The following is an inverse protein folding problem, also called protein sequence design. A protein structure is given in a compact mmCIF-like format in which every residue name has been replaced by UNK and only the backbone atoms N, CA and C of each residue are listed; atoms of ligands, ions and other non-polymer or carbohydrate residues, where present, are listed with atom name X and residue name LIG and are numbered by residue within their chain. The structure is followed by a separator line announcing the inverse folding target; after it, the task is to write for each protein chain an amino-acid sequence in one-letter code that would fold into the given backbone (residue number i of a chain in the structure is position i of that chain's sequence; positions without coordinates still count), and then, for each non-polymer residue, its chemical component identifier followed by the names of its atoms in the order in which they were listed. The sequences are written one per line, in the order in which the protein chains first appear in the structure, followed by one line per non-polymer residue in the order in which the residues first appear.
data_IF_961047123559
#
_entry.id   IF_961047123559
#
_cell.length_a   1.000
_cell.length_b   1.000
_cell.length_c   1.000
_cell.angle_alpha   90.00
_cell.angle_beta   90.00
_cell.angle_gamma   90.00
#
_symmetry.space_group_name_H-M   'P 1'
#
loop_
_entity.id
_entity.type
_entity.pdbx_description
1 polymer ?
#
# COMPACT_ATOMS: atom_id res chain seq x y z
N UNK A 1 19.95 -0.77 18.54
CA UNK A 1 19.11 -0.83 20.28
C UNK A 1 18.12 -1.83 20.63
N UNK A 2 18.18 -2.59 21.28
CA UNK A 2 17.11 -3.57 21.72
C UNK A 2 16.29 -2.25 22.55
N UNK A 3 14.97 -3.05 21.98
CA UNK A 3 13.58 -2.42 22.87
C UNK A 3 13.07 -3.61 24.33
N UNK A 4 13.12 -3.17 25.07
CA UNK A 4 12.67 -3.76 26.01
C UNK A 4 11.22 -4.17 26.28
N UNK A 5 10.50 -5.48 26.40
CA UNK A 5 9.22 -5.13 25.75
C UNK A 5 8.21 -4.88 26.90
N UNK A 6 7.22 -4.25 26.35
CA UNK A 6 6.63 -3.39 27.46
C UNK A 6 5.39 -4.73 28.24
N UNK A 7 5.95 -4.70 29.35
CA UNK A 7 4.51 -5.47 30.32
C UNK A 7 3.37 -4.76 31.23
N UNK A 8 2.24 -5.50 30.66
CA UNK A 8 1.28 -4.47 31.29
C UNK A 8 0.74 -4.87 32.81
N UNK A 9 0.71 -3.65 33.62
CA UNK A 9 0.82 -3.96 35.18
C UNK A 9 -0.77 -4.05 35.28
N UNK A 10 -1.59 -5.74 35.01
CA UNK A 10 -2.54 -5.66 35.23
C UNK A 10 -3.19 -5.78 36.67
N UNK A 11 -2.88 -6.23 37.71
CA UNK A 11 -2.78 -5.70 39.05
C UNK A 11 -2.92 -4.36 39.42
N UNK A 12 -1.95 -3.67 39.08
CA UNK A 12 -2.49 -2.21 39.30
C UNK A 12 -3.73 -1.41 38.80
N UNK A 13 -4.26 -2.12 37.37
CA UNK A 13 -5.50 -1.45 36.90
C UNK A 13 -6.84 -1.79 37.29
N UNK A 14 -6.72 -3.98 37.66
CA UNK A 14 -7.45 -4.09 38.51
C UNK A 14 -7.73 -3.32 39.81
N UNK A 15 -6.77 -2.74 40.79
CA UNK A 15 -7.05 -2.48 41.84
C UNK A 15 -7.67 -0.66 41.46
N UNK A 16 -7.11 -0.21 40.14
CA UNK A 16 -7.93 1.25 39.99
C UNK A 16 -8.84 0.70 39.29
N UNK A 17 -10.03 -0.28 38.81
CA UNK A 17 -10.82 -0.90 38.92
C UNK A 17 -11.68 -0.76 39.73
N UNK A 18 -11.37 -1.54 40.67
CA UNK A 18 -11.93 -1.76 41.91
C UNK A 18 -12.32 -0.44 42.93
N UNK A 19 -11.49 0.72 43.23
CA UNK A 19 -11.30 2.04 43.52
C UNK A 19 -12.42 2.58 42.94
N UNK A 20 -12.81 2.17 41.92
CA UNK A 20 -13.75 3.33 41.21
C UNK A 20 -14.81 2.53 40.62
N UNK A 21 -14.99 1.24 42.09
CA UNK A 21 -16.56 1.14 41.78
C UNK A 21 -16.54 -0.14 40.81
N UNK A 22 -15.83 -0.32 39.58
CA UNK A 22 -15.90 -1.32 38.20
C UNK A 22 -15.32 -2.65 38.53
N UNK A 23 -16.39 -3.40 38.35
CA UNK A 23 -15.31 -4.98 38.42
C UNK A 23 -14.92 -4.95 36.96
N UNK A 24 -13.71 -5.67 36.71
CA UNK A 24 -13.20 -5.95 35.33
C UNK A 24 -13.97 -7.42 35.62
N UNK A 25 -14.32 -7.67 34.36
CA UNK A 25 -14.72 -9.46 33.88
C UNK A 25 -13.89 -9.74 33.18
N UNK A 26 -13.38 -10.48 32.78
CA UNK A 26 -12.82 -11.33 31.69
C UNK A 26 -13.65 -12.67 30.99
N UNK A 27 -13.48 -12.57 29.81
CA UNK A 27 -14.34 -13.94 28.97
C UNK A 27 -13.87 -14.90 29.63
N UNK A 28 -15.02 -15.89 29.45
CA UNK A 28 -14.72 -17.74 29.61
C UNK A 28 -13.44 -18.15 28.89
N UNK A 29 -12.73 -18.72 29.73
CA UNK A 29 -11.10 -19.75 29.32
C UNK A 29 -11.62 -20.44 27.70
N UNK A 30 -12.48 -21.80 28.37
CA UNK A 30 -12.97 -22.39 27.50
C UNK A 30 -13.74 -21.72 26.32
N UNK A 31 -14.54 -20.93 26.36
CA UNK A 31 -15.39 -20.13 24.84
C UNK A 31 -13.94 -19.19 24.33
N UNK A 32 -13.27 -18.76 25.24
CA UNK A 32 -11.79 -18.15 24.08
C UNK A 32 -10.85 -19.10 23.65
N UNK A 33 -10.66 -20.35 24.08
CA UNK A 33 -9.99 -21.83 23.72
C UNK A 33 -10.72 -21.88 22.17
N UNK A 34 -12.41 -22.76 22.55
CA UNK A 34 -12.99 -23.00 21.57
C UNK A 34 -13.13 -21.99 20.17
N UNK A 35 -13.01 -20.64 20.51
CA UNK A 35 -13.04 -19.58 18.88
C UNK A 35 -11.41 -19.38 18.66
N UNK A 36 -10.53 -19.57 19.21
CA UNK A 36 -9.12 -19.76 18.86
C UNK A 36 -8.86 -21.05 18.21
N UNK A 37 -9.71 -22.22 18.71
CA UNK A 37 -9.35 -23.49 17.95
C UNK A 37 -9.96 -23.34 16.52
N UNK A 38 -11.61 -22.79 16.61
CA UNK A 38 -11.89 -22.17 15.47
C UNK A 38 -11.39 -21.92 14.23
N UNK A 39 -10.53 -20.66 14.79
CA UNK A 39 -9.93 -19.70 13.85
C UNK A 39 -8.86 -20.31 13.31
N UNK A 40 -8.42 -20.94 14.23
CA UNK A 40 -6.97 -22.02 13.16
C UNK A 40 -7.19 -23.11 12.85
N UNK A 41 -8.67 -23.87 12.77
CA UNK A 41 -9.34 -25.00 11.61
C UNK A 41 -9.52 -23.81 10.55
N UNK A 42 -9.50 -22.98 10.16
CA UNK A 42 -10.07 -22.12 9.09
C UNK A 42 -9.16 -22.33 7.91
N UNK A 43 -9.79 -22.91 6.79
CA UNK A 43 -8.76 -23.40 5.78
C UNK A 43 -8.26 -21.62 4.98
N UNK A 44 -6.84 -21.67 4.68
CA UNK A 44 -6.14 -20.69 4.07
C UNK A 44 -7.43 -20.55 2.62
N UNK A 45 -7.10 -19.20 2.40
CA UNK A 45 -7.69 -18.68 1.39
C UNK A 45 -6.84 -19.66 -0.15
N UNK A 46 -7.80 -20.29 -1.11
CA UNK A 46 -7.00 -20.79 -1.77
C UNK A 46 -6.28 -19.63 -2.68
N UNK A 47 -4.67 -19.49 -2.98
CA UNK A 47 -3.97 -18.79 -4.12
C UNK A 47 -4.13 -19.04 -5.24
N UNK A 48 -4.75 -17.66 -5.48
CA UNK A 48 -4.69 -17.82 -7.49
C UNK A 48 -3.34 -16.81 -8.24
N UNK A 49 -2.88 -17.73 -7.85
CA UNK A 49 -1.58 -17.14 -9.35
C UNK A 49 -2.12 -16.48 -10.56
N UNK A 50 -1.79 -14.80 -10.18
CA UNK A 50 -2.10 -14.08 -11.41
C UNK A 50 -1.23 -14.08 -12.41
N UNK A 51 -2.07 -14.28 -13.59
CA UNK A 51 -1.01 -14.29 -14.93
C UNK A 51 -0.70 -13.05 -15.22
N UNK A 52 0.97 -13.30 -15.24
CA UNK A 52 1.78 -12.36 -15.43
C UNK A 52 1.82 -11.51 -16.90
N UNK A 53 1.17 -10.14 -16.90
CA UNK A 53 1.30 -9.40 -18.50
C UNK A 53 2.49 -9.98 -19.61
N UNK A 54 2.03 -10.24 -20.86
CA UNK A 54 3.35 -10.16 -21.74
C UNK A 54 3.99 -9.48 -21.63
N UNK A 55 5.51 -9.24 -21.69
CA UNK A 55 6.29 -8.40 -21.77
C UNK A 55 6.33 -7.60 -23.16
N UNK A 56 6.29 -6.52 -22.94
CA UNK A 56 6.34 -5.58 -24.04
C UNK A 56 7.69 -5.25 -24.48
N UNK A 57 7.48 -5.74 -25.89
CA UNK A 57 9.25 -6.27 -26.50
C UNK A 57 9.76 -5.10 -26.87
N UNK A 58 10.55 -4.43 -26.20
CA UNK A 58 11.31 -3.04 -27.02
C UNK A 58 11.86 -3.29 -28.55
N UNK A 59 11.75 -2.56 -29.72
CA UNK A 59 12.65 -2.32 -30.92
C UNK A 59 13.75 -2.31 -30.91
N UNK A 60 14.39 -3.03 -30.85
CA UNK A 60 16.26 -2.74 -30.75
C UNK A 60 16.94 -2.67 -32.19
N UNK A 61 15.81 -2.24 -32.85
CA UNK A 61 16.58 -1.77 -34.38
C UNK A 61 17.59 0.11 -33.96
N UNK A 62 18.35 -0.47 -35.25
CA UNK A 62 18.66 1.11 -34.54
C UNK A 62 18.41 2.49 -35.06
N UNK A 63 18.07 3.15 -34.52
CA UNK A 63 17.24 4.64 -34.31
C UNK A 63 17.98 5.09 -35.80
N UNK A 64 17.07 4.82 -36.74
CA UNK A 64 17.59 5.66 -38.19
C UNK A 64 17.13 7.64 -37.57
N UNK A 65 18.16 7.90 -38.11
CA UNK A 65 17.52 9.76 -37.72
C UNK A 65 17.24 9.78 -39.85
N UNK A 66 15.55 9.82 -40.16
CA UNK A 66 14.97 10.00 -41.20
C UNK A 66 14.76 12.07 -41.34
N UNK A 67 16.08 12.40 -41.84
CA UNK A 67 15.60 14.19 -42.16
C UNK A 67 14.70 14.12 -43.10
N UNK A 68 13.57 14.84 -42.48
CA UNK A 68 12.56 14.79 -42.97
C UNK A 68 13.07 16.47 -43.76
N UNK A 69 13.16 16.77 -45.17
CA UNK A 69 13.14 18.01 -45.70
C UNK A 69 12.19 18.72 -45.42
N UNK A 70 11.11 18.21 -44.72
CA UNK A 70 10.10 19.22 -44.41
C UNK A 70 10.48 20.68 -43.80
N UNK A 71 10.63 21.64 -44.06
CA UNK A 71 11.17 22.68 -43.05
C UNK A 71 10.05 22.93 -42.52
N UNK A 72 10.34 22.23 -40.77
CA UNK A 72 9.38 22.72 -39.56
C UNK A 72 9.07 24.14 -39.57
N UNK A 73 10.04 24.94 -40.29
CA UNK A 73 9.30 26.40 -39.56
C UNK A 73 8.47 26.89 -40.33
N UNK A 74 7.22 26.25 -41.65
CA UNK A 74 6.54 26.46 -42.21
C UNK A 74 5.41 25.36 -41.62
N UNK A 75 5.12 24.70 -40.49
CA UNK A 75 4.51 23.23 -40.14
C UNK A 75 3.64 23.97 -38.22
N UNK A 76 2.85 24.85 -39.23
CA UNK A 76 2.02 25.18 -37.78
C UNK A 76 1.45 24.24 -36.73
N UNK A 77 2.40 24.07 -35.50
CA UNK A 77 1.94 22.98 -34.58
C UNK A 77 0.57 23.06 -33.80
N UNK A 78 -0.17 22.41 -33.47
CA UNK A 78 -1.58 22.55 -32.95
C UNK A 78 -1.36 23.04 -31.30
N UNK A 79 0.17 23.19 -30.93
CA UNK A 79 0.46 24.07 -29.65
C UNK A 79 0.76 25.38 -30.06
N UNK A 80 1.08 25.68 -31.28
CA UNK A 80 1.29 27.17 -31.20
C UNK A 80 0.63 28.10 -30.82
N UNK A 81 -0.61 27.93 -31.49
CA UNK A 81 -1.68 28.56 -31.14
C UNK A 81 -1.94 29.25 -29.30
N UNK A 82 -1.72 27.78 -28.81
CA UNK A 82 -1.81 28.71 -27.60
C UNK A 82 -0.51 29.25 -26.94
N UNK A 83 -0.60 30.31 -26.91
CA UNK A 83 0.47 30.99 -25.97
C UNK A 83 0.68 30.97 -24.82
N UNK A 84 0.80 30.01 -24.33
CA UNK A 84 1.07 29.73 -22.72
C UNK A 84 2.19 29.07 -22.30
N UNK A 85 3.23 29.81 -22.03
CA UNK A 85 4.50 28.70 -21.28
C UNK A 85 4.34 27.62 -20.21
N UNK A 86 4.69 26.96 -20.51
CA UNK A 86 4.67 25.90 -19.42
C UNK A 86 5.50 26.34 -18.15
N UNK A 87 4.86 26.81 -17.22
CA UNK A 87 5.28 27.59 -15.98
C UNK A 87 6.25 26.29 -15.50
N UNK A 88 7.39 26.51 -14.90
CA UNK A 88 8.43 25.89 -14.16
C UNK A 88 7.20 24.96 -13.10
N UNK A 89 7.60 24.10 -12.70
CA UNK A 89 7.23 23.68 -11.06
C UNK A 89 8.09 24.14 -10.52
N UNK A 90 7.12 24.86 -9.27
CA UNK A 90 8.08 25.69 -8.55
C UNK A 90 8.98 24.90 -7.21
N UNK A 91 9.93 24.81 -6.96
CA UNK A 91 10.35 24.47 -5.59
C UNK A 91 10.61 25.59 -4.89
#
# INVERSE_FOLDING_TARGET
KVVEPFVLPIGALQSLAESSGLQWVNSDVEKIRAAQAAMAAEPAAVHVPRERPPVVVIDEGPLVLVETRKDLSQLKLPFETAGGAPAAPQA
#
